data_IF_616107136161
#
_entry.id   IF_616107136161
#
_cell.length_a   1.000
_cell.length_b   1.000
_cell.length_c   1.000
_cell.angle_alpha   90.00
_cell.angle_beta   90.00
_cell.angle_gamma   90.00
#
_symmetry.space_group_name_H-M   'P 1'
#
loop_
_entity.id
_entity.type
_entity.pdbx_description
1 polymer ?
#
# COMPACT_ATOMS: atom_id res chain seq x y z
N UNK A 1 -2.35 40.19 -24.30
CA UNK A 1 -1.62 39.34 -25.14
C UNK A 1 -0.12 39.62 -25.06
N UNK A 2 0.72 39.62 -23.87
CA UNK A 2 2.49 40.10 -24.61
C UNK A 2 2.97 38.41 -24.90
N UNK A 3 3.77 38.71 -25.77
CA UNK A 3 4.74 38.76 -26.75
C UNK A 3 6.22 38.40 -26.29
N UNK A 4 6.48 37.42 -26.13
CA UNK A 4 7.90 37.20 -25.29
C UNK A 4 8.99 38.09 -26.42
N UNK A 5 9.71 38.71 -26.57
CA UNK A 5 10.81 39.14 -27.30
C UNK A 5 11.69 38.09 -27.30
N UNK A 6 11.60 36.91 -28.12
CA UNK A 6 13.09 36.22 -27.76
C UNK A 6 14.32 37.15 -28.62
N UNK A 7 15.09 37.27 -27.53
CA UNK A 7 16.39 37.54 -27.27
C UNK A 7 17.06 36.86 -28.84
N UNK A 8 17.49 37.25 -29.93
CA UNK A 8 18.15 37.13 -31.23
C UNK A 8 19.79 37.88 -30.32
N UNK A 9 20.49 37.25 -30.10
CA UNK A 9 21.97 37.61 -29.86
C UNK A 9 22.30 38.16 -30.97
N UNK A 10 22.81 39.39 -31.06
CA UNK A 10 23.56 39.89 -31.97
C UNK A 10 25.15 39.57 -32.20
N UNK A 11 25.33 38.62 -32.81
CA UNK A 11 26.78 37.62 -32.50
C UNK A 11 27.82 39.22 -33.10
N UNK A 12 26.94 40.60 -33.37
CA UNK A 12 28.18 41.60 -33.41
C UNK A 12 28.54 42.14 -32.28
N UNK A 13 28.37 41.56 -31.31
CA UNK A 13 28.48 42.40 -30.02
C UNK A 13 29.62 41.66 -29.02
N UNK A 14 29.90 40.34 -29.75
CA UNK A 14 31.11 39.34 -28.93
C UNK A 14 32.68 40.23 -29.73
N UNK A 15 32.53 41.30 -29.22
CA UNK A 15 34.60 41.66 -29.10
C UNK A 15 35.21 40.91 -28.19
N UNK A 16 35.82 39.92 -28.57
CA UNK A 16 37.09 39.35 -27.87
C UNK A 16 37.84 40.41 -27.72
N UNK A 17 38.51 40.02 -26.35
CA UNK A 17 39.22 41.04 -25.78
C UNK A 17 40.96 41.16 -26.59
N UNK A 18 41.04 42.37 -26.34
CA UNK A 18 42.41 42.85 -27.38
C UNK A 18 43.69 41.72 -27.37
N UNK A 19 43.70 41.48 -26.17
CA UNK A 19 44.59 40.48 -25.78
C UNK A 19 44.64 39.36 -26.05
N UNK A 20 43.55 38.84 -26.34
CA UNK A 20 43.34 37.69 -26.71
C UNK A 20 43.05 37.49 -28.06
N UNK A 21 43.01 38.45 -28.90
CA UNK A 21 42.91 38.57 -30.30
C UNK A 21 44.65 38.61 -31.01
N UNK A 22 44.91 39.44 -29.95
CA UNK A 22 46.82 39.38 -30.27
C UNK A 22 47.66 37.94 -29.87
N UNK A 23 46.81 37.27 -29.01
CA UNK A 23 47.40 36.22 -28.39
C UNK A 23 47.08 35.15 -29.92
N UNK A 24 45.61 35.21 -30.36
CA UNK A 24 45.62 33.94 -31.66
C UNK A 24 46.18 34.55 -32.53
N UNK A 25 46.39 35.70 -32.88
CA UNK A 25 47.21 36.03 -34.04
C UNK A 25 48.49 35.62 -34.14
N UNK A 26 49.52 35.82 -32.59
CA UNK A 26 50.55 35.57 -32.35
C UNK A 26 50.91 33.44 -32.53
N UNK A 27 49.59 33.23 -32.35
CA UNK A 27 50.05 31.46 -32.16
C UNK A 27 50.37 31.24 -34.05
N UNK A 28 51.36 29.90 -34.17
CA UNK A 28 51.65 29.26 -35.14
C UNK A 28 50.99 29.08 -36.04
N UNK A 29 50.38 29.50 -37.13
CA UNK A 29 49.84 28.77 -37.85
C UNK A 29 50.32 27.46 -38.83
N UNK A 30 51.11 26.61 -38.33
CA UNK A 30 51.59 26.01 -38.59
C UNK A 30 50.78 24.57 -38.57
N UNK A 31 50.07 24.01 -39.80
CA UNK A 31 49.33 22.98 -39.63
C UNK A 31 49.97 21.86 -39.37
N UNK A 32 49.94 21.56 -38.12
CA UNK A 32 50.59 20.36 -38.15
C UNK A 32 49.49 18.87 -38.68
N UNK A 33 50.64 18.44 -39.90
CA UNK A 33 50.01 17.46 -40.17
C UNK A 33 50.34 16.20 -39.08
N UNK A 34 48.80 15.84 -38.92
CA UNK A 34 48.02 15.19 -37.96
C UNK A 34 47.54 13.70 -39.13
N UNK A 35 48.44 12.84 -38.83
CA UNK A 35 48.89 11.52 -40.14
C UNK A 35 47.32 10.79 -39.92
N UNK A 36 46.58 10.51 -40.84
CA UNK A 36 45.29 9.63 -40.28
C UNK A 36 45.09 8.46 -39.43
N UNK A 37 46.32 7.49 -39.60
CA UNK A 37 46.26 6.38 -38.68
C UNK A 37 46.77 7.08 -37.29
N UNK A 38 47.11 8.35 -36.77
CA UNK A 38 47.15 8.57 -35.38
C UNK A 38 45.57 9.01 -35.05
N UNK A 39 44.95 9.77 -36.06
CA UNK A 39 43.57 10.11 -35.61
C UNK A 39 42.62 9.13 -35.32
N UNK A 40 43.00 7.57 -36.12
CA UNK A 40 41.98 6.82 -35.85
C UNK A 40 42.50 5.64 -34.63
N UNK A 41 43.30 5.97 -34.10
CA UNK A 41 44.56 5.31 -32.78
C UNK A 41 43.76 6.12 -32.09
N UNK A 42 43.46 7.54 -31.41
CA UNK A 42 42.82 8.21 -30.87
C UNK A 42 41.07 7.86 -30.71
N UNK A 43 40.60 7.81 -31.80
CA UNK A 43 39.35 7.95 -31.56
C UNK A 43 38.82 6.11 -31.07
N UNK A 44 39.59 5.36 -31.59
CA UNK A 44 39.88 4.01 -30.60
C UNK A 44 40.49 3.77 -29.79
N UNK A 45 41.14 4.79 -29.34
CA UNK A 45 40.83 4.76 -27.43
C UNK A 45 39.68 5.21 -26.75
N UNK A 46 39.87 6.35 -27.72
CA UNK A 46 38.50 7.07 -26.82
C UNK A 46 37.32 6.23 -26.48
N UNK A 47 36.55 5.13 -28.01
CA UNK A 47 35.49 4.52 -27.79
C UNK A 47 36.10 3.27 -26.99
N UNK A 48 37.37 3.05 -26.64
CA UNK A 48 37.68 1.86 -25.67
C UNK A 48 37.54 2.68 -23.93
N UNK A 49 37.62 3.73 -23.92
CA UNK A 49 37.87 4.51 -22.47
C UNK A 49 36.27 4.74 -21.72
N UNK A 50 35.35 5.16 -23.30
CA UNK A 50 34.03 5.20 -22.91
C UNK A 50 32.93 4.03 -22.75
N UNK A 51 33.44 2.81 -23.60
CA UNK A 51 32.95 1.72 -22.81
C UNK A 51 33.11 1.11 -21.66
N UNK A 52 34.52 1.45 -21.20
CA UNK A 52 34.59 0.65 -19.62
C UNK A 52 33.50 1.41 -18.84
N UNK A 53 33.09 2.86 -19.29
CA UNK A 53 31.95 3.18 -18.14
C UNK A 53 30.50 3.31 -18.76
N UNK A 54 30.21 2.48 -19.67
CA UNK A 54 28.90 1.92 -20.25
C UNK A 54 28.53 0.72 -19.32
N UNK A 55 28.40 0.94 -17.76
CA UNK A 55 27.51 -0.20 -17.07
C UNK A 55 26.02 -0.10 -17.71
N UNK A 56 26.08 -1.25 -17.47
CA UNK A 56 25.07 -2.10 -18.21
C UNK A 56 23.52 -1.81 -16.66
N UNK A 57 23.54 -0.34 -16.28
CA UNK A 57 22.67 0.18 -15.39
C UNK A 57 21.30 -0.01 -15.76
N UNK A 58 20.87 0.32 -17.11
CA UNK A 58 19.63 0.31 -17.66
C UNK A 58 19.04 -1.43 -17.44
N UNK A 59 19.57 -2.41 -17.39
CA UNK A 59 18.75 -3.65 -17.27
C UNK A 59 18.75 -3.62 -15.82
N UNK A 60 19.40 -3.25 -14.60
CA UNK A 60 19.23 -2.91 -13.58
C UNK A 60 18.07 -2.19 -12.76
N UNK A 61 17.47 -1.38 -13.26
CA UNK A 61 16.50 -0.76 -13.28
C UNK A 61 15.13 -1.08 -13.75
N UNK A 62 15.25 -1.57 -14.65
CA UNK A 62 14.00 -2.85 -15.10
C UNK A 62 14.09 -3.84 -14.57
N UNK A 63 14.90 -4.78 -13.89
CA UNK A 63 14.90 -5.80 -12.84
C UNK A 63 13.86 -5.27 -11.65
N UNK A 64 14.63 -3.98 -11.27
CA UNK A 64 14.00 -3.93 -10.09
C UNK A 64 12.87 -3.21 -10.09
N UNK A 65 12.36 -2.83 -10.98
CA UNK A 65 10.91 -1.88 -11.53
C UNK A 65 10.06 -3.34 -11.47
N UNK A 66 10.69 -4.31 -11.77
CA UNK A 66 9.37 -5.64 -12.35
C UNK A 66 9.85 -6.36 -11.05
N UNK A 67 10.66 -6.84 -10.35
CA UNK A 67 10.23 -7.03 -8.72
C UNK A 67 9.07 -6.53 -8.01
N UNK A 68 8.93 -5.21 -7.88
CA UNK A 68 8.09 -3.95 -7.19
C UNK A 68 7.23 -4.38 -7.76
N UNK A 69 6.35 -4.57 -8.94
CA UNK A 69 5.37 -4.86 -9.06
C UNK A 69 4.41 -6.32 -9.14
N UNK A 70 5.31 -7.50 -9.27
CA UNK A 70 4.88 -8.52 -8.95
C UNK A 70 4.87 -8.38 -6.95
N UNK A 71 5.39 -7.89 -6.00
CA UNK A 71 4.98 -8.15 -4.76
C UNK A 71 3.74 -7.05 -4.57
N UNK A 72 3.19 -6.19 -5.33
CA UNK A 72 2.08 -5.56 -5.12
C UNK A 72 1.11 -6.45 -5.39
N UNK A 73 1.09 -6.79 -6.42
CA UNK A 73 0.05 -7.77 -7.38
C UNK A 73 -0.05 -9.02 -5.90
N UNK A 74 1.04 -9.41 -5.81
CA UNK A 74 0.86 -11.22 -4.80
C UNK A 74 0.23 -10.46 -3.19
N UNK A 75 0.46 -9.20 -2.93
CA UNK A 75 0.16 -8.88 -1.80
C UNK A 75 -1.22 -8.59 -1.96
N UNK A 76 -1.72 -7.83 -2.95
CA UNK A 76 -3.19 -7.84 -3.24
C UNK A 76 -3.89 -8.32 -3.54
N UNK A 77 -3.73 -9.65 -4.03
CA UNK A 77 -3.91 -11.03 -3.90
C UNK A 77 -4.65 -11.51 -2.34
N UNK A 78 -3.00 -11.65 -1.95
CA UNK A 78 -3.18 -12.24 -0.39
C UNK A 78 -3.94 -11.22 0.26
N UNK A 79 -4.39 -10.16 0.34
CA UNK A 79 -5.04 -9.12 1.00
C UNK A 79 -6.68 -9.64 0.41
N UNK A 80 -6.76 -10.12 -0.74
CA UNK A 80 -8.09 -10.29 -1.11
C UNK A 80 -8.94 -11.71 -0.49
N UNK A 81 -7.67 -12.63 -0.90
CA UNK A 81 -7.82 -14.04 -0.06
C UNK A 81 -8.16 -13.62 1.72
N UNK A 82 -7.46 -12.88 2.03
CA UNK A 82 -7.61 -12.65 3.66
C UNK A 82 -9.22 -11.48 3.90
N UNK A 83 -9.28 -10.71 3.20
CA UNK A 83 -10.82 -10.19 3.28
C UNK A 83 -11.66 -11.43 2.27
N UNK A 84 -11.76 -11.78 1.53
CA UNK A 84 -13.00 -12.79 0.98
C UNK A 84 -12.76 -13.77 2.18
N UNK A 85 -11.77 -14.34 2.76
CA UNK A 85 -11.78 -15.70 3.94
C UNK A 85 -12.48 -14.79 5.22
N UNK A 86 -12.08 -13.39 5.46
CA UNK A 86 -12.78 -13.16 6.70
C UNK A 86 -14.35 -12.79 6.70
N UNK A 87 -14.35 -12.56 5.17
CA UNK A 87 -15.99 -12.31 4.84
C UNK A 87 -16.89 -13.69 4.39
N UNK A 88 -15.90 -15.05 4.35
CA UNK A 88 -16.53 -15.88 4.58
C UNK A 88 -16.67 -16.95 6.11
N UNK A 89 -16.13 -16.20 6.53
CA UNK A 89 -15.53 -16.79 8.36
C UNK A 89 -16.35 -15.29 9.02
N UNK A 90 -17.18 -14.18 8.60
CA UNK A 90 -17.82 -13.09 8.89
C UNK A 90 -19.02 -14.06 10.08
N UNK A 91 -19.16 -14.49 10.93
CA UNK A 91 -20.28 -15.35 11.42
C UNK A 91 -21.65 -14.13 10.56
N UNK A 92 -22.38 -14.93 10.25
CA UNK A 92 -23.36 -14.28 9.78
C UNK A 92 -23.89 -13.40 10.78
N UNK A 93 -24.12 -12.09 10.68
CA UNK A 93 -24.36 -11.74 11.50
C UNK A 93 -26.03 -12.39 12.07
N UNK A 94 -25.69 -12.90 13.36
CA UNK A 94 -27.24 -13.37 14.28
C UNK A 94 -28.25 -11.97 13.74
N UNK A 95 -29.23 -11.79 13.08
CA UNK A 95 -30.20 -10.84 13.36
C UNK A 95 -30.51 -11.16 14.84
N UNK A 96 -29.97 -10.16 15.78
CA UNK A 96 -30.21 -9.88 17.47
C UNK A 96 -30.84 -10.83 17.86
N UNK A 97 -30.21 -12.02 18.16
CA UNK A 97 -30.87 -13.17 18.72
C UNK A 97 -31.62 -12.31 20.02
N UNK A 98 -33.39 -12.88 19.85
CA UNK A 98 -33.93 -12.33 21.12
C UNK A 98 -33.16 -12.57 22.56
N UNK A 99 -32.31 -13.51 22.51
CA UNK A 99 -31.55 -13.85 23.58
C UNK A 99 -29.93 -12.36 23.60
N UNK A 100 -29.83 -12.24 22.71
CA UNK A 100 -28.75 -11.45 23.24
C UNK A 100 -29.00 -10.27 23.54
N UNK A 101 -28.74 -10.19 25.12
CA UNK A 101 -29.07 -8.75 25.91
C UNK A 101 -28.04 -7.72 26.17
N UNK A 102 -26.54 -7.98 26.07
CA UNK A 102 -25.93 -7.18 25.61
C UNK A 102 -25.27 -6.62 24.10
N UNK A 103 -25.61 -7.03 23.77
CA UNK A 103 -25.46 -6.58 21.77
C UNK A 103 -24.80 -6.84 21.47
N UNK A 104 -23.98 -7.84 21.87
CA UNK A 104 -22.52 -8.37 21.53
C UNK A 104 -22.22 -8.70 20.23
N UNK A 105 -23.91 -9.20 19.87
CA UNK A 105 -23.68 -10.47 18.46
C UNK A 105 -23.57 -11.85 18.53
N UNK A 106 -23.61 -12.34 19.94
CA UNK A 106 -23.01 -13.43 20.43
C UNK A 106 -24.40 -14.07 21.54
N UNK A 107 -24.81 -15.08 21.73
CA UNK A 107 -25.62 -15.45 22.82
C UNK A 107 -24.78 -16.76 23.91
N UNK A 108 -24.51 -15.61 24.83
CA UNK A 108 -23.30 -16.24 26.10
C UNK A 108 -23.73 -16.61 27.21
N UNK A 109 -22.81 -16.89 28.33
CA UNK A 109 -23.08 -16.86 29.72
C UNK A 109 -23.49 -15.23 30.23
N UNK A 110 -23.27 -14.45 29.76
CA UNK A 110 -22.98 -12.93 29.85
C UNK A 110 -23.98 -12.34 29.54
N UNK A 111 -25.12 -12.72 28.59
CA UNK A 111 -26.24 -12.32 28.22
C UNK A 111 -26.95 -12.98 29.38
N UNK A 112 -27.29 -14.20 29.87
CA UNK A 112 -27.85 -15.04 30.77
C UNK A 112 -27.48 -13.88 32.48
N UNK A 113 -25.86 -13.57 32.54
CA UNK A 113 -25.96 -12.76 33.45
C UNK A 113 -26.63 -11.42 33.52
N UNK A 114 -26.06 -10.81 32.58
CA UNK A 114 -27.57 -10.05 32.22
C UNK A 114 -28.94 -9.59 33.01
N UNK A 115 -29.18 -10.93 32.25
CA UNK A 115 -31.00 -11.05 32.60
C UNK A 115 -31.13 -10.93 34.32
N UNK A 116 -29.87 -11.92 34.83
CA UNK A 116 -30.19 -11.92 35.98
C UNK A 116 -30.12 -10.77 37.25
N UNK A 117 -29.07 -10.00 36.39
CA UNK A 117 -28.48 -8.59 36.81
C UNK A 117 -30.18 -7.77 36.64
N UNK A 118 -30.96 -7.81 36.07
CA UNK A 118 -31.97 -7.13 35.21
C UNK A 118 -33.11 -6.91 37.03
N UNK A 119 -33.40 -8.69 36.85
CA UNK A 119 -34.38 -9.14 37.41
C UNK A 119 -33.66 -8.81 38.96
N UNK A 120 -32.63 -8.71 39.19
CA UNK A 120 -32.28 -8.47 40.49
C UNK A 120 -32.54 -6.67 40.85
N UNK A 121 -32.26 -6.02 39.92
CA UNK A 121 -32.28 -4.38 39.68
C UNK A 121 -33.70 -4.28 39.68
N UNK A 122 -34.62 -4.78 39.70
CA UNK A 122 -36.33 -4.61 39.69
C UNK A 122 -36.58 -3.96 38.46
N UNK A 123 -35.71 -4.17 37.44
CA UNK A 123 -36.10 -3.26 36.27
C UNK A 123 -36.87 -4.56 35.31
N UNK A 124 -38.14 -4.19 34.90
CA UNK A 124 -39.18 -4.88 34.38
C UNK A 124 -38.79 -5.50 33.30
N UNK A 125 -38.05 -6.80 33.16
CA UNK A 125 -37.91 -7.18 31.33
C UNK A 125 -38.97 -7.04 30.90
N UNK A 126 -39.19 -6.35 29.47
CA UNK A 126 -39.85 -6.57 28.65
C UNK A 126 -40.91 -7.95 28.34
N UNK A 127 -41.51 -8.25 28.05
CA UNK A 127 -42.35 -9.74 27.63
C UNK A 127 -41.49 -10.92 26.20
N UNK A 128 -40.79 -9.84 26.25
CA UNK A 128 -40.01 -10.36 24.64
C UNK A 128 -38.97 -11.21 25.59
N UNK A 129 -38.56 -11.38 26.85
CA UNK A 129 -37.60 -11.78 27.59
C UNK A 129 -37.89 -13.01 28.44
N UNK A 130 -39.10 -13.49 28.10
CA UNK A 130 -39.35 -14.92 28.24
C UNK A 130 -39.16 -15.74 27.11
N UNK A 131 -37.85 -16.70 27.47
CA UNK A 131 -37.08 -17.78 26.56
C UNK A 131 -37.65 -19.07 26.62
N UNK A 132 -38.10 -19.32 27.81
CA UNK A 132 -39.19 -20.72 27.99
C UNK A 132 -40.23 -20.53 27.30
N UNK A 133 -40.82 -19.35 27.29
CA UNK A 133 -42.70 -19.40 26.46
C UNK A 133 -43.75 -20.08 27.45
N UNK A 134 -43.54 -19.45 29.27
CA UNK A 134 -44.16 -19.78 30.45
C UNK A 134 -45.21 -18.89 30.42
N UNK A 135 -45.05 -17.49 30.16
CA UNK A 135 -45.45 -16.10 30.51
C UNK A 135 -44.66 -15.45 31.90
N UNK A 136 -43.73 -15.78 32.13
CA UNK A 136 -43.27 -15.55 33.33
C UNK A 136 -41.61 -15.53 33.22
N UNK A 137 -41.17 -14.54 33.55
CA UNK A 137 -39.59 -13.92 33.18
C UNK A 137 -39.14 -14.01 35.10
N UNK A 138 -38.33 -15.44 34.69
CA UNK A 138 -37.80 -15.92 35.82
C UNK A 138 -36.45 -16.49 35.86
N UNK A 139 -35.73 -17.16 36.91
CA UNK A 139 -34.23 -17.86 36.60
C UNK A 139 -34.86 -18.91 35.62
N UNK A 140 -35.69 -19.45 35.29
CA UNK A 140 -35.66 -20.49 34.56
C UNK A 140 -35.40 -19.88 33.19
N UNK A 141 -35.72 -18.85 32.94
CA UNK A 141 -34.87 -17.97 31.54
C UNK A 141 -33.33 -18.07 31.38
N UNK A 142 -33.07 -17.65 32.53
CA UNK A 142 -31.69 -17.70 32.63
C UNK A 142 -31.00 -18.83 32.56
N UNK A 143 -31.39 -20.17 32.91
CA UNK A 143 -30.76 -21.35 33.18
C UNK A 143 -31.40 -21.72 31.77
N UNK A 144 -31.85 -21.50 30.86
CA UNK A 144 -32.29 -22.09 29.43
C UNK A 144 -31.00 -20.68 28.96
N UNK A 145 -30.93 -19.82 28.56
CA UNK A 145 -29.61 -19.04 28.15
C UNK A 145 -28.26 -19.95 28.31
N UNK A 146 -28.28 -20.24 29.82
CA UNK A 146 -27.11 -20.69 29.96
C UNK A 146 -26.98 -21.83 29.53
N UNK A 147 -28.13 -23.13 29.38
CA UNK A 147 -27.88 -23.92 28.67
C UNK A 147 -27.62 -24.09 27.33
N UNK A 148 -28.00 -22.83 26.89
CA UNK A 148 -27.94 -22.97 25.06
C UNK A 148 -26.54 -23.07 25.12
N UNK A 149 -25.75 -21.82 25.79
CA UNK A 149 -24.19 -21.08 25.64
C UNK A 149 -23.48 -22.64 25.84
N UNK A 150 -23.32 -23.52 27.18
CA UNK A 150 -23.13 -24.66 27.32
C UNK A 150 -23.34 -25.46 26.07
N UNK A 151 -24.41 -25.71 25.48
CA UNK A 151 -24.69 -26.35 24.27
C UNK A 151 -23.86 -25.81 22.98
N UNK A 152 -23.82 -24.78 22.77
CA UNK A 152 -22.85 -24.34 21.78
C UNK A 152 -21.45 -24.82 21.56
N UNK A 153 -20.68 -24.28 23.12
CA UNK A 153 -19.23 -24.71 23.32
C UNK A 153 -19.28 -26.12 22.75
N UNK A 154 -20.09 -27.07 22.68
CA UNK A 154 -19.73 -28.33 22.02
C UNK A 154 -19.77 -29.40 21.12
N UNK A 155 -19.81 -28.30 19.96
CA UNK A 155 -19.70 -27.73 18.46
C UNK A 155 -18.83 -27.63 17.98
N UNK A 156 -17.33 -27.16 18.53
CA UNK A 156 -16.27 -26.79 17.84
C UNK A 156 -15.82 -27.73 17.13
N UNK A 157 -16.24 -27.31 15.48
CA UNK A 157 -15.58 -28.41 14.72
C UNK A 157 -13.88 -28.54 14.99
N UNK A 158 -13.84 -29.64 14.09
CA UNK A 158 -12.08 -30.01 13.95
C UNK A 158 -12.21 -29.80 12.60
#
# INVERSE_FOLDING_TARGET
>A
MMAESNGYFDDQTLQAPPGLVAALKALPTDRVFIPPTLDEAVLRAAQRHLTKRASPAFNWFRLRLWLAATALVVSLLLAAEVVTNSLRHRPRAPAFAREDLNHDGRVDILDAFALARQLKSGAAPGPLLDINGDGVIDERDIATIAARAVKLQKGGHS
#
